data_IF_955294456917
#
_entry.id   IF_955294456917
#
_cell.length_a   1.000
_cell.length_b   1.000
_cell.length_c   1.000
_cell.angle_alpha   90.00
_cell.angle_beta   90.00
_cell.angle_gamma   90.00
#
_symmetry.space_group_name_H-M   'P 1'
#
loop_
_entity.id
_entity.type
_entity.pdbx_description
1 polymer ?
#
# COMPACT_ATOMS: atom_id res chain seq x y z
N UNK A 1 -5.19 -13.53 15.45
CA UNK A 1 -5.11 -14.55 13.95
C UNK A 1 -5.28 -13.09 12.94
N UNK A 2 -3.74 -12.48 12.08
CA UNK A 2 -3.61 -11.05 11.39
C UNK A 2 -4.51 -12.31 9.82
N UNK A 3 -5.02 -11.37 9.36
CA UNK A 3 -5.31 -11.84 7.93
C UNK A 3 -4.73 -10.85 7.08
N UNK A 4 -3.93 -11.62 6.14
CA UNK A 4 -3.14 -10.82 4.55
C UNK A 4 -4.82 -11.26 3.90
N UNK A 5 -4.48 -9.88 3.43
CA UNK A 5 -6.28 -9.47 1.95
C UNK A 5 -4.90 -9.49 0.77
N UNK A 6 -4.62 -10.53 0.29
CA UNK A 6 -3.89 -10.45 -1.43
C UNK A 6 -4.39 -10.75 -2.59
N UNK A 7 -4.01 -10.03 -3.92
CA UNK A 7 -4.73 -10.72 -4.99
C UNK A 7 -3.74 -12.22 -5.36
N UNK A 8 -4.07 -12.47 -6.31
CA UNK A 8 -3.70 -14.04 -6.83
C UNK A 8 -1.51 -13.86 -7.02
N UNK A 9 -1.41 -12.28 -7.80
CA UNK A 9 -0.11 -12.04 -7.80
C UNK A 9 0.55 -12.05 -6.74
N UNK A 10 0.26 -11.13 -5.49
CA UNK A 10 0.29 -11.11 -4.57
C UNK A 10 0.80 -12.37 -3.53
N UNK A 11 -0.25 -13.43 -3.71
CA UNK A 11 -0.36 -14.73 -3.50
C UNK A 11 1.18 -15.41 -3.52
N UNK A 12 1.34 -15.09 -4.91
CA UNK A 12 2.51 -15.67 -5.39
C UNK A 12 3.98 -15.52 -5.08
N UNK A 13 4.35 -14.38 -4.29
CA UNK A 13 5.03 -13.82 -3.77
C UNK A 13 5.27 -14.42 -2.12
N UNK A 14 3.48 -14.12 -1.31
CA UNK A 14 3.81 -14.69 -0.08
C UNK A 14 3.94 -15.99 -0.16
N UNK A 15 3.89 -17.14 -1.16
CA UNK A 15 4.06 -18.44 -1.32
C UNK A 15 5.50 -18.59 -1.47
N UNK A 16 5.76 -17.88 -2.02
CA UNK A 16 7.74 -17.48 -1.63
C UNK A 16 8.11 -17.70 -0.55
N UNK A 17 7.55 -16.69 0.19
CA UNK A 17 8.52 -16.58 1.79
C UNK A 17 9.11 -18.07 2.76
N UNK A 18 9.25 -18.05 3.48
CA UNK A 18 10.00 -18.84 4.90
C UNK A 18 8.87 -19.24 4.98
N UNK A 19 8.83 -21.13 5.29
CA UNK A 19 7.38 -21.73 6.12
C UNK A 19 7.29 -20.94 7.27
N UNK A 20 8.49 -20.89 8.05
CA UNK A 20 8.36 -20.30 9.32
C UNK A 20 7.23 -18.88 9.21
N UNK A 21 7.61 -17.95 8.05
CA UNK A 21 6.85 -16.33 8.19
C UNK A 21 5.44 -16.36 7.92
N UNK A 22 4.93 -18.01 6.81
CA UNK A 22 3.71 -18.90 6.63
C UNK A 22 2.80 -18.94 7.60
N UNK A 23 3.28 -19.80 8.81
CA UNK A 23 2.44 -20.61 9.54
C UNK A 23 1.24 -20.14 10.20
N UNK A 24 1.64 -18.75 10.63
CA UNK A 24 1.26 -17.69 11.67
C UNK A 24 -0.17 -16.30 10.92
N UNK A 25 -0.10 -16.71 9.71
CA UNK A 25 -0.97 -16.01 8.81
C UNK A 25 -2.22 -16.76 7.55
N UNK A 26 -3.13 -15.92 7.92
CA UNK A 26 -4.78 -16.11 7.50
C UNK A 26 -4.27 -15.36 6.05
N UNK A 27 -4.24 -15.97 4.72
CA UNK A 27 -4.30 -15.45 3.31
C UNK A 27 -5.71 -15.76 3.02
N UNK A 28 -6.10 -14.51 3.10
CA UNK A 28 -7.68 -14.54 2.25
C UNK A 28 -7.57 -13.26 0.68
N UNK A 29 -8.16 -13.86 -0.29
CA UNK A 29 -8.15 -13.31 -1.33
C UNK A 29 -8.75 -12.52 -1.78
N UNK A 30 -7.68 -11.26 -1.91
CA UNK A 30 -8.70 -10.02 -2.06
C UNK A 30 -9.53 -10.08 -3.37
N UNK A 31 -10.70 -9.37 -3.32
CA UNK A 31 -11.56 -9.35 -5.09
C UNK A 31 -10.64 -8.47 -5.86
N UNK A 32 -11.11 -8.46 -6.87
CA UNK A 32 -10.33 -7.55 -8.36
C UNK A 32 -11.14 -6.64 -7.68
N UNK A 33 -9.79 -5.98 -7.81
CA UNK A 33 -10.23 -3.97 -7.06
C UNK A 33 -9.99 -3.30 -8.75
N UNK A 34 -11.02 -2.48 -8.93
CA UNK A 34 -10.61 -1.57 -10.32
C UNK A 34 -9.67 -0.17 -9.58
N UNK A 35 -8.65 0.05 -10.23
CA UNK A 35 -7.78 1.05 -10.58
C UNK A 35 -7.87 2.46 -10.42
N UNK A 36 -7.50 3.29 -9.73
CA UNK A 36 -7.81 4.94 -10.28
C UNK A 36 -7.13 4.80 -11.80
N UNK A 37 -7.98 5.81 -12.28
CA UNK A 37 -7.21 6.14 -13.48
C UNK A 37 -6.55 7.75 -12.81
N UNK A 38 -5.43 7.99 -14.60
CA UNK A 38 -4.34 8.54 -14.22
C UNK A 38 -5.36 10.10 -13.68
N UNK A 39 -6.35 10.70 -13.84
CA UNK A 39 -6.89 11.73 -14.01
C UNK A 39 -7.59 11.67 -12.30
N UNK A 40 -7.61 10.76 -12.27
CA UNK A 40 -8.63 10.34 -10.38
C UNK A 40 -7.29 10.92 -9.73
N UNK A 41 -6.36 9.97 -9.84
CA UNK A 41 -4.98 10.23 -9.14
C UNK A 41 -4.49 11.99 -8.73
N UNK A 42 -4.93 12.62 -10.47
CA UNK A 42 -4.83 13.83 -10.48
C UNK A 42 -5.19 14.45 -9.67
N UNK A 43 -6.38 14.87 -9.75
CA UNK A 43 -7.49 14.75 -8.74
C UNK A 43 -7.06 14.80 -6.92
N UNK A 44 -7.04 13.97 -6.97
CA UNK A 44 -7.02 13.66 -5.35
C UNK A 44 -5.73 14.45 -5.02
N UNK A 45 -4.36 14.09 -5.84
CA UNK A 45 -3.20 14.98 -5.40
C UNK A 45 -3.85 16.28 -5.14
N UNK A 46 -4.82 17.20 -6.10
CA UNK A 46 -5.10 18.46 -6.10
C UNK A 46 -6.11 19.06 -4.79
N UNK A 47 -6.44 18.07 -4.14
CA UNK A 47 -7.34 17.81 -3.15
C UNK A 47 -7.47 17.48 -2.06
N UNK A 48 -6.06 17.38 -1.87
CA UNK A 48 -4.69 16.94 -1.27
C UNK A 48 -4.48 18.12 0.26
N UNK A 49 -4.56 18.47 1.19
CA UNK A 49 -3.71 19.33 1.51
C UNK A 49 -2.73 18.71 2.73
N UNK A 50 -1.42 18.96 1.33
CA UNK A 50 -0.15 18.62 2.09
C UNK A 50 0.65 19.39 2.13
N UNK A 51 0.72 19.81 3.29
CA UNK A 51 1.77 20.84 3.29
C UNK A 51 2.73 20.40 4.35
N UNK A 52 2.99 18.94 4.32
CA UNK A 52 3.94 18.52 4.66
C UNK A 52 5.41 18.07 4.12
N UNK A 53 6.35 18.63 3.79
CA UNK A 53 6.93 18.61 2.69
C UNK A 53 7.68 16.93 2.41
N UNK A 54 7.90 16.33 3.78
CA UNK A 54 8.12 14.96 4.02
C UNK A 54 7.08 14.06 2.80
N UNK A 55 6.08 14.07 3.26
CA UNK A 55 4.90 13.47 2.13
C UNK A 55 4.78 13.79 0.58
N UNK A 56 5.32 14.71 0.45
CA UNK A 56 5.70 15.49 -1.29
C UNK A 56 7.06 14.58 -1.55
N UNK A 57 7.88 14.57 -0.72
CA UNK A 57 9.08 13.52 -1.13
C UNK A 57 9.19 12.16 -1.34
N UNK A 58 8.07 11.57 -0.48
CA UNK A 58 7.76 10.16 -0.86
C UNK A 58 6.81 9.67 -1.73
N UNK A 59 5.67 10.66 -2.28
CA UNK A 59 5.20 10.63 -3.51
C UNK A 59 6.09 11.02 -4.43
N UNK A 60 6.66 12.02 -4.91
CA UNK A 60 7.97 12.20 -5.49
C UNK A 60 8.75 10.67 -6.25
N UNK A 61 9.00 10.15 -4.79
CA UNK A 61 10.07 9.16 -5.31
C UNK A 61 9.08 7.71 -5.46
N UNK A 62 7.73 7.49 -5.18
CA UNK A 62 6.68 6.32 -5.53
C UNK A 62 6.48 7.04 -7.09
N UNK A 63 6.19 7.81 -7.49
CA UNK A 63 5.23 8.10 -8.60
C UNK A 63 6.62 8.02 -9.80
N UNK A 64 7.29 7.88 -9.49
CA UNK A 64 8.79 7.59 -10.57
C UNK A 64 9.40 6.19 -10.73
N UNK A 65 9.98 5.96 -10.24
CA UNK A 65 10.60 4.18 -10.16
C UNK A 65 9.61 3.27 -8.96
N UNK A 66 9.27 2.51 -9.12
CA UNK A 66 8.39 1.34 -8.10
C UNK A 66 9.35 -0.02 -7.84
N UNK A 67 10.54 -0.07 -8.42
CA UNK A 67 11.94 -0.84 -8.19
C UNK A 67 11.59 -1.24 -6.36
N UNK A 68 11.76 -2.47 -6.25
CA UNK A 68 12.22 -2.33 -4.38
C UNK A 68 12.86 -1.63 -3.49
N UNK A 69 13.80 -1.18 -4.60
CA UNK A 69 15.17 0.09 -3.91
C UNK A 69 14.45 0.95 -3.69
N UNK A 70 13.36 1.82 -4.94
CA UNK A 70 13.80 2.49 -4.80
C UNK A 70 12.01 2.90 -4.25
N UNK A 71 11.67 1.80 -4.04
CA UNK A 71 10.25 1.66 -2.62
C UNK A 71 10.85 2.05 -1.45
N UNK A 72 11.54 0.97 -0.92
CA UNK A 72 12.85 0.95 0.05
C UNK A 72 13.25 2.23 0.62
N UNK A 73 14.03 3.18 -0.32
CA UNK A 73 14.32 4.09 -0.17
C UNK A 73 13.64 5.37 -0.68
N UNK A 74 12.29 5.21 -1.16
CA UNK A 74 10.85 6.68 -0.61
C UNK A 74 10.93 6.21 0.73
N UNK A 75 10.12 4.78 1.54
CA UNK A 75 10.16 4.54 2.72
C UNK A 75 10.87 4.91 3.77
N UNK A 76 12.09 5.06 3.52
CA UNK A 76 13.24 5.00 4.46
C UNK A 76 13.92 6.35 4.58
N UNK A 77 13.21 7.69 3.52
CA UNK A 77 13.32 8.49 3.33
C UNK A 77 12.57 9.74 4.41
N UNK A 78 11.75 8.79 4.66
CA UNK A 78 10.73 9.32 5.29
C UNK A 78 10.32 8.28 6.31
N UNK A 79 10.92 8.46 7.92
CA UNK A 79 10.14 7.80 8.86
C UNK A 79 8.91 7.71 8.95
N UNK A 80 8.02 6.81 8.29
CA UNK A 80 6.55 6.49 8.15
C UNK A 80 5.91 6.74 9.61
N UNK A 81 6.90 5.93 10.89
CA UNK A 81 6.23 5.94 12.04
C UNK A 81 6.39 7.48 12.66
N UNK A 82 6.28 7.94 12.23
CA UNK A 82 6.84 9.75 12.56
C UNK A 82 5.54 10.22 12.02
N UNK A 83 4.35 9.54 10.79
CA UNK A 83 3.34 10.38 10.57
C UNK A 83 2.30 10.18 11.54
N UNK A 84 1.25 11.37 11.33
CA UNK A 84 -0.03 11.15 12.25
C UNK A 84 -1.03 9.84 11.16
N UNK A 85 -1.90 9.58 12.42
CA UNK A 85 -2.68 8.78 11.44
C UNK A 85 -3.60 9.33 9.60
N UNK A 86 -3.77 10.86 10.28
CA UNK A 86 -4.68 11.65 9.37
C UNK A 86 -3.12 12.22 8.23
N UNK A 87 -1.97 11.88 8.57
CA UNK A 87 -1.11 12.25 7.24
C UNK A 87 -0.83 10.84 6.87
N UNK A 88 -1.29 9.62 7.05
CA UNK A 88 -1.03 8.37 5.90
C UNK A 88 -1.89 8.11 5.34
N UNK A 89 -3.26 8.27 6.30
CA UNK A 89 -4.57 8.48 5.85
C UNK A 89 -4.45 9.33 3.92
N UNK A 90 -4.16 10.17 4.22
CA UNK A 90 -3.80 11.64 3.19
C UNK A 90 -2.98 10.65 2.22
N UNK A 91 -1.67 10.13 2.36
CA UNK A 91 -0.79 9.63 2.14
C UNK A 91 -1.12 8.22 0.82
N UNK A 92 -1.63 7.27 1.28
CA UNK A 92 -2.61 6.22 1.02
C UNK A 92 -3.66 6.66 -0.08
N UNK A 93 -4.17 8.05 0.55
CA UNK A 93 -5.68 8.36 -0.80
C UNK A 93 -4.73 8.86 -2.10
N UNK A 94 -3.89 9.67 -1.58
CA UNK A 94 -2.87 10.19 -3.34
C UNK A 94 -2.44 8.60 -4.19
N UNK A 95 -1.71 7.65 -3.28
CA UNK A 95 -1.03 6.80 -3.95
C UNK A 95 -2.32 6.25 -4.35
N UNK A 96 -3.08 5.96 -4.17
CA UNK A 96 -4.31 5.14 -5.15
C UNK A 96 -3.84 3.61 -4.56
N UNK A 97 -5.12 2.53 -5.37
CA UNK A 97 -5.05 1.23 -4.74
C UNK A 97 -3.86 0.96 -5.80
N UNK A 98 -3.58 0.96 -7.03
CA UNK A 98 -2.25 0.99 -7.80
C UNK A 98 -1.10 0.50 -7.49
N UNK A 99 -0.85 1.89 -7.10
CA UNK A 99 0.66 2.18 -6.12
C UNK A 99 0.64 1.22 -4.51
N UNK A 100 -0.16 1.09 -4.37
CA UNK A 100 -0.64 0.30 -3.08
C UNK A 100 -0.03 -0.91 -3.13
N UNK A 101 -1.26 -1.54 -4.33
CA UNK A 101 -0.71 -3.17 -4.87
C UNK A 101 0.82 -3.53 -4.93
N UNK A 102 1.44 -2.38 -5.76
CA UNK A 102 2.73 -2.60 -5.93
C UNK A 102 3.50 -2.52 -4.88
N UNK A 103 3.44 -1.73 -3.81
CA UNK A 103 3.75 -1.42 -2.72
C UNK A 103 3.57 -2.69 -1.97
N UNK A 104 2.59 -3.32 -2.00
CA UNK A 104 2.35 -4.76 -1.53
C UNK A 104 3.56 -6.06 -1.65
N UNK A 105 3.06 -5.58 -3.37
CA UNK A 105 4.30 -6.86 -3.68
C UNK A 105 6.17 -6.59 -3.47
N UNK A 106 6.30 -5.86 -3.47
CA UNK A 106 7.71 -5.30 -3.21
C UNK A 106 7.93 -5.60 -1.68
N UNK A 107 7.65 -5.69 -0.63
CA UNK A 107 7.01 -5.46 0.51
C UNK A 107 7.20 -7.02 0.60
N UNK A 108 5.86 -7.57 0.30
CA UNK A 108 6.08 -9.15 0.27
C UNK A 108 7.58 -10.12 -0.36
N UNK A 109 8.17 -9.19 -1.21
CA UNK A 109 9.30 -10.09 -1.51
C UNK A 109 10.23 -9.35 -0.70
N UNK A 110 10.12 -8.53 0.24
CA UNK A 110 11.51 -8.38 0.92
C UNK A 110 11.15 -8.54 2.15
N UNK A 111 9.70 -9.57 2.78
CA UNK A 111 9.94 -9.50 3.68
C UNK A 111 10.81 -10.85 4.55
N UNK A 112 11.29 -10.50 5.76
CA UNK A 112 11.88 -11.09 6.35
C UNK A 112 11.67 -11.66 7.73
N UNK A 113 10.68 -10.80 8.39
CA UNK A 113 10.32 -11.34 9.89
C UNK A 113 8.59 -10.75 10.08
N UNK A 114 8.14 -11.66 10.83
CA UNK A 114 6.81 -11.44 11.30
C UNK A 114 6.02 -9.42 11.24
N UNK A 115 7.02 -8.86 11.62
CA UNK A 115 7.14 -7.41 11.85
C UNK A 115 7.03 -6.53 10.17
N UNK A 116 7.89 -7.33 9.53
CA UNK A 116 7.20 -6.98 7.70
C UNK A 116 5.62 -7.21 7.25
N UNK A 117 5.23 -8.23 7.82
CA UNK A 117 4.03 -8.82 7.45
C UNK A 117 2.89 -8.22 8.19
N UNK A 118 3.21 -7.62 9.24
CA UNK A 118 2.53 -7.22 9.91
C UNK A 118 1.95 -5.40 9.18
N UNK A 119 3.37 -4.85 9.39
CA UNK A 119 2.97 -4.13 7.81
C UNK A 119 2.33 -4.75 6.87
N UNK A 120 2.41 -5.17 6.06
CA UNK A 120 1.70 -5.55 5.13
C UNK A 120 0.41 -6.16 5.15
N UNK A 121 -0.14 -6.40 6.19
CA UNK A 121 -1.24 -6.72 6.60
C UNK A 121 -1.85 -5.57 6.99
N UNK A 122 -1.91 -4.41 7.65
CA UNK A 122 -2.06 -2.92 7.55
C UNK A 122 -2.15 -1.91 6.42
N UNK A 123 -1.08 -2.49 5.47
CA UNK A 123 -1.21 -1.86 3.75
C UNK A 123 -2.56 -2.94 3.04
N UNK A 124 -2.63 -3.95 3.31
CA UNK A 124 -4.05 -4.80 2.34
C UNK A 124 -5.32 -4.37 2.96
N UNK A 125 -5.59 -4.01 3.98
CA UNK A 125 -6.66 -3.93 4.70
C UNK A 125 -7.03 -2.17 4.41
N UNK A 126 -5.66 -1.37 4.26
CA UNK A 126 -6.09 0.47 4.28
C UNK A 126 -6.28 -0.02 2.88
N UNK A 127 -5.72 -1.10 1.61
CA UNK A 127 -6.04 -0.80 0.67
C UNK A 127 -7.58 -1.32 0.11
N UNK A 128 -8.24 -2.08 0.44
CA UNK A 128 -9.32 -2.59 0.78
C UNK A 128 -10.39 -1.49 0.93
N UNK A 129 -9.80 -0.77 2.09
CA UNK A 129 -11.17 0.28 2.72
C UNK A 129 -11.07 1.46 1.73
N UNK A 130 -9.93 1.34 0.77
CA UNK A 130 -9.95 2.60 -0.22
C UNK A 130 -10.44 2.12 -1.08
N UNK A 131 -10.56 0.91 -1.46
CA UNK A 131 -11.50 0.66 -2.69
C UNK A 131 -12.90 0.75 -2.59
N UNK A 132 -13.14 0.23 -1.47
CA UNK A 132 -14.92 0.33 -0.84
C UNK A 132 -14.99 1.47 -0.88
N UNK A 133 -14.36 2.67 0.08
CA UNK A 133 -14.46 4.11 -0.39
C UNK A 133 -14.67 4.72 -1.70
N UNK A 134 -14.35 3.94 -3.09
CA UNK A 134 -14.47 4.26 -4.43
C UNK A 134 -15.23 3.81 -5.13
N UNK A 135 -15.91 2.47 -4.92
CA UNK A 135 -17.15 1.88 -5.00
C UNK A 135 -18.54 2.50 -4.51
N UNK A 136 -18.37 2.72 -3.34
CA UNK A 136 -19.67 3.33 -2.78
C UNK A 136 -20.11 4.67 -3.00
N UNK A 137 -18.54 5.49 -3.48
CA UNK A 137 -18.78 7.06 -4.03
C UNK A 137 -19.16 6.85 -5.35
N UNK A 138 -19.11 5.65 -6.48
CA UNK A 138 -19.54 5.63 -7.77
C UNK A 138 -21.15 5.09 -8.09
N UNK A 139 -21.60 5.54 -7.17
CA UNK A 139 -23.13 4.47 -6.46
C UNK A 139 -23.59 5.60 -6.07
N UNK A 140 -23.34 7.02 -5.66
CA UNK A 140 -23.97 8.08 -5.04
C UNK A 140 -24.35 9.24 -6.52
#
# INVERSE_FOLDING_TARGET
MDALLLTDDEQKFFGSLPAALKEEWEVQTQIPMSEETPSQLVLRYKMAHFDDPRLQKIMKGLRGDMSRDSVANALRSVNIGTLSMEQLAELFFILGIGVMSRMITVLLQCATTDDDLEGVAGLTRIRSALHEANVSQSQA
#
